data_IF_935418765312
#
_entry.id   IF_935418765312
#
_cell.length_a   1.000
_cell.length_b   1.000
_cell.length_c   1.000
_cell.angle_alpha   90.00
_cell.angle_beta   90.00
_cell.angle_gamma   90.00
#
_symmetry.space_group_name_H-M   'P 1'
#
loop_
_entity.id
_entity.type
_entity.pdbx_description
1 polymer ?
#
# COMPACT_ATOMS: atom_id res chain seq x y z
N UNK A 1 8.23 2.57 -0.67
CA UNK A 1 9.42 1.83 -0.46
C UNK A 1 9.86 1.79 0.94
N UNK A 2 10.84 2.99 1.37
CA UNK A 2 11.53 3.35 2.71
C UNK A 2 10.93 3.31 3.18
N UNK A 3 9.69 4.00 3.76
CA UNK A 3 8.76 3.66 5.12
C UNK A 3 7.93 2.62 5.17
N UNK A 4 7.80 1.95 3.82
CA UNK A 4 7.23 0.17 3.89
C UNK A 4 8.48 -0.73 4.61
N UNK A 5 9.54 -0.94 4.11
CA UNK A 5 11.06 -1.54 4.77
C UNK A 5 11.02 -0.34 6.76
N UNK A 6 11.03 0.58 6.30
CA UNK A 6 11.32 0.72 8.05
C UNK A 6 10.16 0.32 8.70
N UNK A 7 8.63 0.57 8.37
CA UNK A 7 7.54 -0.06 9.09
C UNK A 7 7.64 -1.76 9.20
N UNK A 8 8.60 -2.86 8.04
CA UNK A 8 8.72 -4.05 8.15
C UNK A 8 9.72 -4.27 9.21
N UNK A 9 10.80 -3.13 9.18
CA UNK A 9 11.83 -3.46 10.49
C UNK A 9 11.84 -3.77 11.68
N UNK A 10 10.78 -2.58 11.65
CA UNK A 10 10.15 -2.42 13.36
C UNK A 10 8.94 -3.52 13.78
N UNK A 11 8.81 -4.50 12.66
CA UNK A 11 7.45 -4.91 13.41
C UNK A 11 7.76 -6.20 13.47
N UNK A 12 9.08 -6.75 13.06
CA UNK A 12 10.49 -8.41 12.75
C UNK A 12 11.26 -8.38 13.26
N UNK A 13 11.47 -9.09 13.70
CA UNK A 13 13.03 -9.77 14.56
C UNK A 13 14.06 -9.67 13.78
N UNK A 14 15.18 -9.24 13.92
CA UNK A 14 16.42 -8.91 12.79
C UNK A 14 16.80 -10.46 12.08
N UNK A 15 16.18 -11.73 12.49
CA UNK A 15 16.44 -12.92 11.95
C UNK A 15 16.02 -13.16 10.73
N UNK A 16 14.41 -12.51 10.74
CA UNK A 16 13.48 -12.55 9.57
C UNK A 16 13.29 -11.36 8.37
N UNK A 17 13.89 -10.19 9.16
CA UNK A 17 13.31 -9.39 8.47
C UNK A 17 13.48 -9.01 7.23
N UNK A 18 14.89 -9.50 6.75
CA UNK A 18 15.55 -9.81 5.56
C UNK A 18 14.04 -10.60 4.38
N UNK A 19 13.67 -11.86 4.78
CA UNK A 19 12.68 -11.75 3.59
C UNK A 19 11.60 -10.83 3.87
N UNK A 20 11.20 -10.82 5.10
CA UNK A 20 9.86 -9.83 5.04
C UNK A 20 10.23 -8.70 4.08
N UNK A 21 11.46 -7.85 3.99
CA UNK A 21 11.53 -6.82 3.04
C UNK A 21 11.65 -7.36 1.56
N UNK A 22 12.54 -8.26 1.58
CA UNK A 22 12.47 -9.30 0.31
C UNK A 22 10.46 -9.57 -0.41
N UNK A 23 10.23 -10.42 0.59
CA UNK A 23 8.72 -9.95 0.01
C UNK A 23 7.51 -8.98 0.01
N UNK A 24 7.80 -7.72 0.48
CA UNK A 24 7.81 -6.34 0.49
C UNK A 24 7.84 -5.89 -0.79
N UNK A 25 9.41 -6.11 -1.25
CA UNK A 25 9.79 -5.37 -2.41
C UNK A 25 9.41 -6.24 -3.41
N UNK A 26 9.14 -7.55 -3.96
CA UNK A 26 8.64 -8.17 -4.56
C UNK A 26 7.04 -7.88 -4.94
N UNK A 27 6.50 -8.10 -3.77
CA UNK A 27 5.15 -7.06 -4.08
C UNK A 27 5.30 -5.69 -4.93
N UNK A 28 6.14 -4.92 -4.30
CA UNK A 28 6.40 -3.52 -4.97
C UNK A 28 6.46 -3.26 -6.41
N UNK A 29 7.27 -4.52 -6.99
CA UNK A 29 7.82 -4.85 -8.40
C UNK A 29 6.70 -5.44 -9.30
N UNK A 30 5.51 -6.63 -8.82
CA UNK A 30 4.55 -6.89 -9.44
C UNK A 30 3.46 -6.15 -9.57
N UNK A 31 3.18 -5.51 -8.72
CA UNK A 31 2.35 -4.34 -8.53
C UNK A 31 2.81 -2.89 -9.53
N UNK A 32 4.15 -2.62 -10.10
CA UNK A 32 4.18 -1.98 -11.16
C UNK A 32 3.79 -2.52 -12.52
N UNK A 33 4.31 -3.81 -12.65
CA UNK A 33 4.02 -4.63 -13.63
C UNK A 33 2.40 -4.74 -14.07
N UNK A 34 1.76 -5.35 -12.81
CA UNK A 34 0.19 -5.19 -12.72
C UNK A 34 -0.71 -4.28 -13.51
N UNK A 35 0.42 -3.04 -12.97
CA UNK A 35 -0.62 -1.46 -13.08
C UNK A 35 -0.67 -1.47 -14.74
N UNK A 36 0.32 -1.91 -15.10
CA UNK A 36 0.31 -1.16 -16.48
C UNK A 36 -0.85 -2.18 -17.23
N UNK A 37 -1.23 -3.37 -17.14
CA UNK A 37 -1.82 -4.71 -17.08
C UNK A 37 -3.06 -3.90 -17.64
N UNK A 38 -3.95 -3.82 -15.75
CA UNK A 38 -4.48 -3.01 -15.46
C UNK A 38 -5.06 -1.93 -16.44
N UNK A 39 -4.39 -1.03 -16.77
CA UNK A 39 -5.09 0.52 -16.85
C UNK A 39 -5.13 0.04 -18.67
N UNK A 40 -4.55 -0.71 -19.46
CA UNK A 40 -5.28 -0.91 -20.41
C UNK A 40 -6.29 -2.03 -20.50
N UNK A 41 -7.09 -2.92 -19.64
CA UNK A 41 -8.06 -3.90 -19.41
C UNK A 41 -8.98 -2.68 -18.96
N UNK A 42 -8.63 -1.39 -18.45
CA UNK A 42 -9.36 -0.61 -17.52
C UNK A 42 -10.51 0.25 -18.52
N UNK A 43 -9.03 0.63 -19.79
CA UNK A 43 -9.44 1.25 -20.79
C UNK A 43 -10.13 0.88 -21.95
N UNK A 44 -9.70 -0.50 -22.39
CA UNK A 44 -10.56 -0.97 -22.87
C UNK A 44 -11.98 -1.52 -22.61
N UNK A 45 -12.50 -1.80 -21.10
CA UNK A 45 -13.57 -1.66 -20.90
C UNK A 45 -14.32 -0.30 -20.81
N UNK A 46 -13.81 0.89 -20.90
CA UNK A 46 -14.54 1.97 -21.01
C UNK A 46 -14.64 2.50 -22.53
N UNK A 47 -14.25 1.89 -23.12
CA UNK A 47 -14.69 1.88 -24.60
C UNK A 47 -15.26 0.92 -25.04
N UNK A 48 -15.76 -0.15 -24.61
CA UNK A 48 -16.40 -1.27 -24.81
C UNK A 48 -17.57 -1.02 -24.24
N UNK A 49 -17.91 -0.04 -23.50
CA UNK A 49 -19.08 0.76 -22.70
C UNK A 49 -19.55 1.86 -23.44
N UNK A 50 -18.96 2.49 -24.93
CA UNK A 50 -19.65 3.34 -25.74
C UNK A 50 -18.68 4.82 -25.27
N UNK A 51 -18.00 4.59 -24.32
CA UNK A 51 -17.11 6.09 -24.25
C UNK A 51 -16.15 6.89 -25.23
N UNK A 52 -16.10 7.98 -25.61
CA UNK A 52 -15.39 8.50 -26.44
C UNK A 52 -13.56 8.34 -26.13
N UNK A 53 -12.66 8.21 -26.73
CA UNK A 53 -11.52 7.99 -26.17
C UNK A 53 -11.11 9.18 -25.16
N UNK A 54 -11.76 10.48 -26.15
CA UNK A 54 -11.28 11.45 -24.99
C UNK A 54 -11.82 11.26 -23.38
N UNK A 55 -13.05 10.46 -22.68
CA UNK A 55 -13.33 10.84 -21.71
C UNK A 55 -13.12 9.12 -21.32
N UNK A 56 -12.66 7.90 -22.05
CA UNK A 56 -12.02 6.83 -21.43
C UNK A 56 -10.64 6.67 -20.97
N UNK A 57 -9.54 7.77 -21.05
CA UNK A 57 -8.36 8.03 -20.75
C UNK A 57 -8.31 8.66 -19.61
N UNK A 58 -9.16 9.77 -19.44
CA UNK A 58 -9.50 10.59 -18.48
C UNK A 58 -10.22 9.64 -17.07
N UNK A 59 -10.79 8.42 -17.38
CA UNK A 59 -11.66 7.64 -16.27
C UNK A 59 -10.39 6.51 -15.67
N UNK A 60 -10.10 6.13 -16.81
CA UNK A 60 -8.65 5.23 -16.94
C UNK A 60 -7.42 5.69 -15.74
N UNK A 61 -7.30 6.98 -16.03
CA UNK A 61 -6.01 7.99 -15.22
C UNK A 61 -6.88 7.70 -13.83
N UNK A 62 -8.13 8.52 -13.81
CA UNK A 62 -8.74 8.22 -11.98
C UNK A 62 -8.74 7.22 -11.48
N UNK A 63 -8.45 5.69 -11.93
CA UNK A 63 -8.21 4.50 -11.20
C UNK A 63 -6.73 4.77 -10.14
N UNK A 64 -5.67 4.42 -10.67
CA UNK A 64 -4.71 4.93 -9.58
C UNK A 64 -4.92 5.72 -8.57
N UNK A 65 -5.54 6.83 -8.65
CA UNK A 65 -5.71 7.34 -7.19
C UNK A 65 -6.61 6.85 -6.55
N UNK A 66 -8.33 6.41 -6.86
CA UNK A 66 -8.75 5.69 -6.22
C UNK A 66 -8.53 4.82 -5.40
N UNK A 67 -7.88 3.50 -6.27
CA UNK A 67 -7.12 2.81 -5.65
C UNK A 67 -5.92 2.71 -4.19
N UNK A 68 -5.40 3.68 -4.51
CA UNK A 68 -4.07 4.09 -3.46
C UNK A 68 -5.59 4.95 -2.50
N UNK A 69 -6.01 5.46 -2.36
CA UNK A 69 -7.06 6.13 -1.43
C UNK A 69 -7.87 4.98 -0.64
N UNK A 70 -8.23 4.20 -1.60
CA UNK A 70 -8.91 2.83 -0.51
C UNK A 70 -8.08 2.11 0.12
N UNK A 71 -6.64 2.25 -0.74
CA UNK A 71 -5.68 1.22 0.39
C UNK A 71 -5.15 1.92 1.54
N UNK A 72 -5.40 3.61 1.81
CA UNK A 72 -4.99 4.57 2.62
C UNK A 72 -6.10 3.91 3.80
N UNK A 73 -7.34 3.97 3.50
CA UNK A 73 -8.07 3.96 4.41
C UNK A 73 -8.07 2.53 5.10
N UNK A 74 -7.68 1.44 3.94
CA UNK A 74 -7.78 0.03 5.11
C UNK A 74 -6.26 -0.04 5.75
N UNK A 75 -5.42 0.53 5.46
CA UNK A 75 -4.21 1.26 6.47
C UNK A 75 -4.25 1.68 7.86
N UNK A 76 -5.30 2.53 7.63
CA UNK A 76 -5.71 3.54 8.98
C UNK A 76 -6.67 2.63 9.69
N UNK A 77 -6.96 1.35 9.03
CA UNK A 77 -7.90 0.71 10.42
C UNK A 77 -7.41 -0.43 10.13
N UNK A 78 -6.59 -0.80 9.62
CA UNK A 78 -6.05 -2.80 10.01
C UNK A 78 -4.76 -2.75 10.10
N UNK A 79 -4.06 -1.67 9.78
CA UNK A 79 -2.40 -1.65 10.63
C UNK A 79 -1.86 -1.03 11.95
N UNK A 80 -1.28 -1.93 12.42
CA UNK A 80 -0.65 -1.09 13.36
C UNK A 80 0.76 -0.31 13.42
N UNK A 81 0.97 0.71 14.20
CA UNK A 81 2.30 1.31 14.20
C UNK A 81 3.53 0.61 14.78
N UNK A 82 3.35 -0.15 15.45
CA UNK A 82 4.25 -0.71 16.27
C UNK A 82 3.91 -2.32 16.93
N UNK A 83 4.54 -3.67 17.00
CA UNK A 83 4.25 -4.37 17.75
C UNK A 83 3.44 -4.53 18.78
N UNK A 84 3.69 -3.40 19.85
CA UNK A 84 2.75 -3.01 20.95
C UNK A 84 1.32 -2.07 20.43
N UNK A 85 1.21 -1.78 19.75
CA UNK A 85 -0.25 -1.46 19.12
C UNK A 85 0.42 0.30 18.71
N UNK A 86 -0.82 1.40 18.39
CA UNK A 86 -0.40 2.33 17.88
C UNK A 86 0.25 3.46 18.70
N UNK A 87 1.32 4.42 17.96
CA UNK A 87 1.53 4.73 19.05
C UNK A 87 1.08 5.54 19.95
N UNK A 88 0.18 6.61 18.73
CA UNK A 88 -0.98 7.50 19.77
C UNK A 88 -1.31 6.97 20.83
N UNK A 89 -1.78 5.52 21.06
CA UNK A 89 -2.07 4.89 22.20
C UNK A 89 -1.39 4.38 23.10
N UNK A 90 0.04 4.09 22.97
CA UNK A 90 1.06 4.12 23.96
C UNK A 90 1.30 5.28 24.36
N UNK A 91 1.24 6.43 23.87
CA UNK A 91 2.31 7.85 24.16
C UNK A 91 0.75 8.56 25.12
N UNK A 92 -0.74 8.11 24.76
CA UNK A 92 -1.58 8.36 26.33
C UNK A 92 -1.37 7.72 27.44
N UNK A 93 -0.26 6.11 27.21
CA UNK A 93 -0.63 5.31 28.61
C UNK A 93 0.92 5.59 29.28
N UNK A 94 1.58 6.46 29.02
CA UNK A 94 2.82 6.82 29.07
C UNK A 94 4.25 5.38 29.23
N UNK A 95 3.85 4.57 28.01
CA UNK A 95 4.90 3.45 27.99
C UNK A 95 5.95 3.37 26.72
N UNK A 96 6.29 4.87 25.77
CA UNK A 96 7.04 5.42 25.79
C UNK A 96 8.57 4.73 25.68
N UNK A 97 8.91 3.93 26.24
CA UNK A 97 10.21 3.27 27.07
C UNK A 97 10.80 2.21 27.41
N UNK A 98 10.07 1.15 26.94
CA UNK A 98 10.62 -0.53 26.83
C UNK A 98 10.57 -1.11 25.38
N UNK A 99 11.73 -0.40 24.66
CA UNK A 99 12.63 -1.51 23.87
C UNK A 99 13.63 -1.89 24.68
N UNK A 100 13.56 -3.57 24.83
CA UNK A 100 14.38 -4.20 24.99
C UNK A 100 14.83 -5.51 23.87
#
# INVERSE_FOLDING_TARGET
FVLTQLWTSLMFHTNVVGLANATSAGWGNLGGGASLAIMGSVFAAFKANGYTNNQAWKYTLAWPPSVLFLTGFVILYFTDDSPQGNFSDLKKKGEEGEDK
#
